data_IF_482649658795
#
_entry.id   IF_482649658795
#
_cell.length_a   1.000
_cell.length_b   1.000
_cell.length_c   1.000
_cell.angle_alpha   90.00
_cell.angle_beta   90.00
_cell.angle_gamma   90.00
#
_symmetry.space_group_name_H-M   'P 1'
#
loop_
_entity.id
_entity.type
_entity.pdbx_description
1 polymer ?
#
# COMPACT_ATOMS: atom_id res chain seq x y z
N UNK A 1 4.01 3.43 12.68
CA UNK A 1 3.45 2.23 12.73
C UNK A 1 3.89 1.49 11.35
N UNK A 2 4.29 0.58 10.63
CA UNK A 2 4.79 -0.21 9.48
C UNK A 2 3.76 -0.83 8.87
N UNK A 3 2.88 -1.12 8.29
CA UNK A 3 2.12 -1.64 7.60
C UNK A 3 2.38 -2.32 6.56
N UNK A 4 1.91 -3.42 5.87
CA UNK A 4 2.14 -4.14 4.47
C UNK A 4 1.14 -4.82 3.81
N UNK A 5 0.38 -4.54 2.98
CA UNK A 5 -0.51 -5.13 2.43
C UNK A 5 -0.11 -6.11 1.33
N UNK A 6 0.02 -7.10 1.43
CA UNK A 6 0.67 -7.89 0.30
C UNK A 6 -0.80 -8.42 -0.47
N UNK A 7 -0.68 -8.45 -2.24
CA UNK A 7 -2.20 -8.54 -2.92
C UNK A 7 -3.13 -7.47 -3.18
N UNK A 8 -2.85 -5.78 -3.01
CA UNK A 8 -3.77 -4.83 -2.70
C UNK A 8 -4.75 -5.02 -3.97
N UNK A 9 -5.39 -6.06 -4.01
CA UNK A 9 -6.86 -6.26 -4.79
C UNK A 9 -7.95 -5.29 -4.21
N UNK A 10 -9.10 -5.30 -4.47
CA UNK A 10 -10.00 -4.10 -4.14
C UNK A 10 -10.56 -3.94 -2.52
N UNK A 11 -10.10 -4.68 -2.31
CA UNK A 11 -9.99 -4.69 -0.77
C UNK A 11 -8.90 -4.21 0.01
N UNK A 12 -7.60 -4.54 -0.34
CA UNK A 12 -6.67 -3.65 -0.06
C UNK A 12 -6.40 -2.55 -0.35
N UNK A 13 -7.04 -2.29 -1.62
CA UNK A 13 -7.22 -0.78 -1.58
C UNK A 13 -8.59 0.47 -0.87
N UNK A 14 -9.71 -0.08 -0.56
CA UNK A 14 -10.22 0.35 0.46
C UNK A 14 -9.69 -0.17 1.93
N UNK A 15 -8.75 -1.02 2.79
CA UNK A 15 -8.37 -0.43 3.49
C UNK A 15 -6.81 0.48 3.61
N UNK A 16 -5.79 0.35 2.93
CA UNK A 16 -5.43 1.34 2.27
C UNK A 16 -5.85 2.73 2.48
N UNK A 17 -6.96 3.05 1.77
CA UNK A 17 -7.65 4.44 1.59
C UNK A 17 -8.00 4.61 3.20
N UNK A 18 -8.70 4.08 3.38
CA UNK A 18 -8.77 3.99 5.09
C UNK A 18 -7.71 4.84 6.03
N UNK A 19 -6.31 3.76 6.03
CA UNK A 19 -5.21 4.18 6.58
C UNK A 19 -4.89 5.40 6.18
N UNK A 20 -5.00 5.83 5.48
CA UNK A 20 -4.25 6.89 4.58
C UNK A 20 -5.11 8.32 5.46
N UNK A 21 -6.56 7.79 4.87
CA UNK A 21 -7.26 9.28 5.60
C UNK A 21 -7.15 9.18 7.24
N UNK A 22 -6.99 8.27 8.03
CA UNK A 22 -7.02 8.43 9.50
C UNK A 22 -5.58 8.89 9.87
N UNK A 23 -4.52 9.04 9.07
CA UNK A 23 -3.39 9.26 9.64
C UNK A 23 -2.88 8.06 10.27
N UNK A 24 -3.34 7.02 10.43
CA UNK A 24 -3.17 5.96 11.16
C UNK A 24 -1.73 4.90 11.32
N UNK A 25 -0.69 5.62 10.37
CA UNK A 25 0.81 4.71 9.63
C UNK A 25 1.88 5.90 9.48
N UNK A 26 2.71 5.65 10.00
CA UNK A 26 3.65 6.16 9.27
C UNK A 26 4.57 5.87 8.02
N UNK A 27 4.24 4.57 7.68
CA UNK A 27 4.72 3.88 6.07
C UNK A 27 3.64 2.83 5.82
N UNK A 28 3.51 2.79 4.57
CA UNK A 28 2.47 1.58 4.03
C UNK A 28 2.75 1.17 2.78
N UNK A 29 3.22 -0.07 3.10
CA UNK A 29 3.90 -1.06 1.50
C UNK A 29 2.61 -1.34 0.75
N UNK A 30 1.96 -1.01 -0.06
CA UNK A 30 1.19 -2.23 -0.62
C UNK A 30 1.80 -2.86 -1.86
N UNK A 31 2.12 -4.40 -1.94
CA UNK A 31 2.81 -5.14 -3.08
C UNK A 31 1.19 -5.85 -3.85
N UNK A 32 1.41 -5.49 -5.18
CA UNK A 32 0.65 -5.82 -6.37
C UNK A 32 1.29 -6.67 -7.72
N UNK A 33 0.90 -7.89 -8.28
CA UNK A 33 1.23 -7.91 -9.44
C UNK A 33 1.04 -6.80 -10.52
N UNK A 34 0.14 -6.37 -10.97
CA UNK A 34 0.03 -5.41 -11.54
C UNK A 34 -0.50 -3.75 -11.08
N UNK A 35 1.08 -3.68 -10.91
CA UNK A 35 0.91 -2.04 -9.93
C UNK A 35 0.22 -1.15 -10.35
N UNK A 36 0.09 -1.05 -11.96
CA UNK A 36 -1.24 0.06 -12.25
C UNK A 36 -2.20 0.45 -12.09
N UNK A 37 -3.02 -1.30 -11.01
CA UNK A 37 -4.14 -1.00 -10.12
C UNK A 37 -4.43 -0.14 -9.05
N UNK A 38 -3.00 0.30 -8.79
CA UNK A 38 -2.55 0.96 -7.38
C UNK A 38 -1.79 2.04 -7.40
N UNK A 39 -1.63 2.57 -8.70
CA UNK A 39 -0.58 3.49 -9.00
C UNK A 39 -0.97 5.13 -8.64
N UNK A 40 -2.61 4.89 -8.27
CA UNK A 40 -3.47 6.65 -7.59
C UNK A 40 -2.86 6.53 -5.81
N UNK A 41 -2.07 5.65 -5.23
CA UNK A 41 -1.31 5.62 -3.81
C UNK A 41 -0.03 6.17 -4.45
N UNK A 42 0.76 6.03 -5.06
CA UNK A 42 1.82 6.22 -5.26
C UNK A 42 2.24 7.87 -5.09
N UNK A 43 1.23 8.70 -5.22
CA UNK A 43 1.17 10.04 -4.88
C UNK A 43 1.17 10.60 -3.34
N UNK A 44 0.92 9.63 -2.29
CA UNK A 44 0.87 9.83 -0.97
C UNK A 44 2.40 9.10 -0.46
N UNK A 45 2.94 10.41 -0.03
CA UNK A 45 4.37 10.88 1.04
C UNK A 45 4.76 9.12 1.30
N UNK A 46 3.32 8.78 2.27
CA UNK A 46 4.31 7.54 3.14
C UNK A 46 3.43 6.40 2.57
N UNK A 47 3.09 5.81 1.49
CA UNK A 47 3.30 4.63 0.48
C UNK A 47 3.92 4.28 -0.17
N UNK A 48 4.44 3.41 -0.11
CA UNK A 48 5.47 2.84 -1.19
C UNK A 48 4.80 1.00 -1.79
N UNK A 49 4.70 1.52 -3.21
CA UNK A 49 4.04 0.55 -4.41
C UNK A 49 5.30 -0.41 -4.56
N UNK A 50 5.15 -1.74 -4.72
CA UNK A 50 6.04 -2.80 -5.22
C UNK A 50 5.46 -4.10 -5.98
N UNK A 51 6.11 -4.44 -6.73
CA UNK A 51 5.41 -5.94 -7.11
C UNK A 51 6.62 -6.96 -6.19
N UNK A 52 7.16 -6.64 -5.81
CA UNK A 52 7.66 -7.72 -4.99
C UNK A 52 7.28 -7.63 -3.35
N UNK A 53 6.85 -8.99 -3.12
CA UNK A 53 6.63 -8.90 -1.99
C UNK A 53 7.32 -9.44 -0.79
N UNK A 54 8.67 -9.71 -0.88
CA UNK A 54 9.73 -9.48 -0.02
C UNK A 54 10.17 -8.00 0.09
N UNK A 55 9.99 -6.79 -0.69
CA UNK A 55 10.29 -5.47 0.17
C UNK A 55 9.39 -4.78 0.67
N UNK A 56 7.81 -5.71 0.55
CA UNK A 56 6.74 -5.13 1.55
C UNK A 56 7.06 -5.27 2.71
N UNK A 57 7.78 -7.06 3.09
CA UNK A 57 7.76 -7.45 4.89
C UNK A 57 9.05 -6.97 5.34
N UNK A 58 9.90 -6.62 4.43
CA UNK A 58 11.44 -6.17 4.73
C UNK A 58 11.23 -4.44 5.51
#
# INVERSE_FOLDING_TARGET
MKIAIIGTGNLGKSMAKGLILNNAITTLYLSCRHTQNIKQFEGYKDVKITSDNRKAVK
#
